data_IF_486263757419
#
_entry.id   IF_486263757419
#
_cell.length_a   1.000
_cell.length_b   1.000
_cell.length_c   1.000
_cell.angle_alpha   90.00
_cell.angle_beta   90.00
_cell.angle_gamma   90.00
#
_symmetry.space_group_name_H-M   'P 1'
#
loop_
_entity.id
_entity.type
_entity.pdbx_description
1 polymer ?
#
# COMPACT_ATOMS: atom_id res chain seq x y z
N UNK A 1 29.76 -17.37 -13.74
CA UNK A 1 28.87 -16.12 -13.49
C UNK A 1 28.33 -16.04 -11.94
N UNK A 2 28.75 -15.09 -11.34
CA UNK A 2 27.42 -14.30 -10.41
C UNK A 2 26.52 -13.61 -10.27
N UNK A 3 25.57 -14.18 -9.82
CA UNK A 3 24.35 -13.49 -9.69
C UNK A 3 24.24 -12.61 -8.76
N UNK A 4 23.87 -11.18 -8.83
CA UNK A 4 24.25 -10.07 -8.13
C UNK A 4 22.89 -10.46 -6.61
N UNK A 5 23.20 -9.88 -5.20
CA UNK A 5 22.76 -10.28 -3.92
C UNK A 5 22.49 -9.10 -3.19
N UNK A 6 21.75 -8.69 -2.99
CA UNK A 6 21.59 -7.27 -2.46
C UNK A 6 22.35 -6.91 -0.82
N UNK A 7 23.08 -6.44 -0.53
CA UNK A 7 23.32 -6.01 0.58
C UNK A 7 22.73 -5.37 1.38
N UNK A 8 22.11 -5.31 2.75
CA UNK A 8 21.34 -4.48 3.38
C UNK A 8 21.95 -3.48 3.82
N UNK A 9 23.04 -3.70 3.90
CA UNK A 9 23.95 -2.04 4.09
C UNK A 9 24.12 -1.27 3.10
N UNK A 10 23.94 -1.64 1.49
CA UNK A 10 24.47 -1.16 0.15
C UNK A 10 22.68 -0.40 0.32
N UNK A 11 21.55 -0.68 0.74
CA UNK A 11 20.59 -0.26 0.30
C UNK A 11 19.72 1.21 0.19
N UNK A 12 20.32 1.93 -1.16
CA UNK A 12 19.48 3.52 -1.23
C UNK A 12 18.05 2.93 -1.49
N UNK A 13 17.27 3.62 -0.08
CA UNK A 13 16.13 3.60 -0.24
C UNK A 13 15.28 5.38 -0.64
N UNK A 14 14.60 5.27 -2.03
CA UNK A 14 13.73 6.35 -2.17
C UNK A 14 12.04 6.68 -1.67
N UNK A 15 11.68 8.03 -2.17
CA UNK A 15 10.71 8.09 -1.55
C UNK A 15 9.95 8.74 -3.03
N UNK A 16 8.49 7.73 -2.98
CA UNK A 16 7.66 8.00 -3.81
C UNK A 16 6.44 8.46 -3.95
N UNK A 17 5.69 9.37 -4.20
CA UNK A 17 4.16 9.77 -4.11
C UNK A 17 3.31 9.21 -5.38
N UNK A 18 2.56 8.91 -4.92
CA UNK A 18 1.46 8.36 -5.59
C UNK A 18 0.09 8.72 -5.57
N UNK A 19 -0.62 9.51 -5.91
CA UNK A 19 -1.84 10.23 -6.91
C UNK A 19 -2.73 9.15 -6.83
N UNK A 20 -3.94 9.08 -5.80
CA UNK A 20 -4.86 7.65 -6.10
C UNK A 20 -6.29 8.48 -6.25
N UNK A 21 -6.14 9.55 -7.09
CA UNK A 21 -7.71 10.35 -7.39
C UNK A 21 -7.99 9.66 -8.25
N UNK A 22 -9.03 9.86 -8.91
CA UNK A 22 -9.79 8.94 -10.15
C UNK A 22 -9.05 8.15 -10.33
N UNK A 23 -7.96 7.26 -9.75
CA UNK A 23 -8.11 5.92 -10.41
C UNK A 23 -8.69 4.64 -9.44
N UNK A 24 -8.51 3.12 -10.22
CA UNK A 24 -9.46 2.03 -9.72
C UNK A 24 -7.98 2.11 -8.56
N UNK A 25 -8.66 1.43 -6.88
CA UNK A 25 -7.96 1.42 -5.64
C UNK A 25 -7.24 0.27 -5.69
N UNK A 26 -7.77 -1.20 -6.47
CA UNK A 26 -6.54 -2.27 -6.80
C UNK A 26 -5.68 -2.07 -8.05
N UNK A 27 -5.59 -1.07 -8.63
CA UNK A 27 -4.55 -0.83 -9.82
C UNK A 27 -3.66 -0.10 -8.76
N UNK A 28 -3.79 1.20 -8.28
CA UNK A 28 -3.32 1.76 -7.36
C UNK A 28 -2.51 1.09 -6.38
N UNK A 29 -3.30 0.19 -5.63
CA UNK A 29 -2.64 -0.67 -4.39
C UNK A 29 -1.20 -2.01 -4.99
N UNK A 30 -1.66 -2.37 -6.08
CA UNK A 30 -0.78 -2.86 -6.99
C UNK A 30 0.97 -2.50 -7.32
N UNK A 31 0.33 -1.36 -7.67
CA UNK A 31 1.96 -0.37 -8.05
C UNK A 31 2.48 -0.51 -6.97
N UNK A 32 1.46 0.06 -5.73
CA UNK A 32 2.27 0.52 -4.45
C UNK A 32 2.97 -0.97 -4.11
N UNK A 33 2.02 -1.55 -3.89
CA UNK A 33 3.09 -3.00 -3.63
C UNK A 33 4.21 -3.54 -3.90
N UNK A 34 4.25 -2.90 -5.68
CA UNK A 34 5.63 -3.83 -6.54
C UNK A 34 6.28 -2.57 -5.66
N UNK A 35 6.42 -1.25 -5.74
CA UNK A 35 7.48 -0.40 -5.20
C UNK A 35 8.22 -0.73 -3.53
N UNK A 36 7.04 -1.25 -2.64
CA UNK A 36 7.15 -1.70 -1.15
C UNK A 36 8.06 -3.14 -1.64
N UNK A 37 7.76 -3.79 -2.30
CA UNK A 37 8.92 -5.15 -2.65
C UNK A 37 9.84 -4.75 -3.13
N UNK A 38 10.22 -4.02 -4.24
CA UNK A 38 11.70 -3.92 -5.01
C UNK A 38 11.14 -4.32 -6.22
N UNK A 39 10.04 -4.40 -6.58
CA UNK A 39 9.84 -5.49 -8.02
C UNK A 39 10.39 -4.29 -9.54
N UNK A 40 10.44 -3.45 -9.04
CA UNK A 40 10.26 -2.43 -10.33
C UNK A 40 12.14 -2.16 -10.26
N UNK A 41 12.86 -2.40 -9.16
CA UNK A 41 14.17 -2.16 -9.70
C UNK A 41 15.20 -3.58 -9.58
N UNK A 42 15.81 -3.36 -10.90
CA UNK A 42 16.80 -4.69 -10.95
C UNK A 42 17.51 -5.28 -9.22
N UNK A 43 17.79 -4.62 -8.94
CA UNK A 43 18.47 -5.25 -7.69
C UNK A 43 17.46 -6.09 -6.87
N UNK A 44 16.22 -6.53 -7.13
CA UNK A 44 15.37 -7.62 -6.40
C UNK A 44 15.93 -8.76 -6.15
N UNK A 45 16.22 -8.87 -4.65
CA UNK A 45 16.96 -9.96 -3.97
C UNK A 45 15.44 -10.52 -3.28
N UNK A 46 14.83 -11.93 -3.25
CA UNK A 46 13.85 -12.19 -2.35
C UNK A 46 14.18 -11.93 -0.71
N UNK A 47 15.18 -12.59 -0.30
CA UNK A 47 15.28 -12.38 1.22
C UNK A 47 15.76 -11.47 1.79
N UNK A 48 16.33 -10.15 1.08
CA UNK A 48 16.70 -9.04 1.55
C UNK A 48 15.37 -8.04 1.26
N UNK A 49 15.35 -7.29 1.98
CA UNK A 49 14.47 -6.01 2.11
C UNK A 49 14.73 -4.52 1.41
N UNK A 50 14.53 -5.03 -0.10
CA UNK A 50 15.08 -3.51 -1.12
C UNK A 50 14.33 -2.72 -1.48
N UNK A 51 12.76 -2.74 -0.67
CA UNK A 51 11.73 -2.01 -1.31
C UNK A 51 11.84 -0.26 -0.72
N UNK A 52 11.29 0.52 -1.38
CA UNK A 52 11.22 1.99 -0.71
C UNK A 52 9.91 2.19 -0.57
N UNK A 53 10.06 3.51 -0.18
CA UNK A 53 8.96 4.46 0.74
C UNK A 53 8.02 4.62 -0.05
N UNK A 54 6.83 4.64 0.08
CA UNK A 54 5.18 5.42 -1.29
C UNK A 54 4.41 5.86 -0.16
N UNK A 55 4.05 7.16 -0.51
CA UNK A 55 2.86 7.95 0.19
C UNK A 55 2.18 7.82 -0.95
N UNK A 56 0.84 7.44 -0.67
CA UNK A 56 -0.65 7.47 -1.17
C UNK A 56 -1.31 8.53 -0.74
N UNK A 57 -1.52 9.67 -1.67
CA UNK A 57 -2.61 10.98 -1.57
C UNK A 57 -3.75 10.35 -1.85
N UNK A 58 -4.58 11.45 -1.40
CA UNK A 58 -6.06 11.71 -2.40
C UNK A 58 -6.84 10.47 -2.00
N UNK A 59 -7.16 9.32 -1.09
CA UNK A 59 -7.05 8.12 -0.97
C UNK A 59 -9.00 8.07 -0.90
N UNK A 60 -9.43 8.86 -0.51
CA UNK A 60 -11.00 9.14 -0.39
C UNK A 60 -11.02 9.48 -1.63
N UNK A 61 -10.58 9.94 -2.68
CA UNK A 61 -10.88 10.49 -4.41
C UNK A 61 -10.84 8.51 -5.14
N UNK A 62 -10.15 7.51 -4.16
CA UNK A 62 -9.96 6.36 -5.15
C UNK A 62 -11.68 5.80 -5.90
N UNK A 63 -11.34 5.34 -6.98
CA UNK A 63 -12.71 5.11 -7.66
C UNK A 63 -12.51 3.23 -7.09
N UNK A 64 -13.51 2.79 -6.95
CA UNK A 64 -14.19 1.44 -6.67
C UNK A 64 -15.27 1.19 -8.02
N UNK A 65 -14.44 -0.07 -8.81
CA UNK A 65 -15.45 -0.19 -9.80
C UNK A 65 -16.61 -1.10 -9.63
N UNK A 66 -17.51 -1.08 -10.71
CA UNK A 66 -18.71 -2.03 -10.38
C UNK A 66 -19.43 -1.58 -9.02
N UNK A 67 -20.23 -3.06 -8.37
CA UNK A 67 -20.80 -2.84 -7.16
C UNK A 67 -20.41 -2.99 -5.95
N UNK A 68 -18.84 -2.65 -6.19
CA UNK A 68 -17.90 -3.07 -4.69
C UNK A 68 -18.52 -2.28 -3.84
N UNK A 69 -19.10 -0.84 -3.91
CA UNK A 69 -19.60 0.02 -2.85
C UNK A 69 -20.33 -0.73 -1.67
N UNK A 70 -21.10 -1.56 -2.58
CA UNK A 70 -22.61 -2.09 -2.08
C UNK A 70 -22.16 -3.63 -1.22
N UNK A 71 -21.74 -4.27 -2.11
CA UNK A 71 -21.36 -5.82 -1.93
C UNK A 71 -20.02 -6.35 -1.47
N UNK A 72 -19.47 -5.58 -1.24
CA UNK A 72 -17.56 -5.42 -0.43
C UNK A 72 -17.76 -5.49 0.80
N UNK A 73 -17.56 -6.16 1.51
CA UNK A 73 -17.64 -5.83 3.13
C UNK A 73 -16.24 -5.62 3.50
N UNK A 74 -15.34 -5.04 4.55
CA UNK A 74 -14.41 -5.22 5.51
C UNK A 74 -14.72 -6.34 6.56
N UNK A 75 -14.34 -7.30 6.80
CA UNK A 75 -14.67 -8.39 8.24
C UNK A 75 -13.79 -8.23 8.90
N UNK A 76 -13.77 -7.79 10.09
CA UNK A 76 -12.99 -8.83 11.73
C UNK A 76 -13.70 -9.28 12.43
N UNK A 77 -12.89 -10.20 12.97
CA UNK A 77 -13.31 -10.81 14.17
C UNK A 77 -13.14 -11.06 15.43
N UNK A 78 -13.44 -10.37 16.33
CA UNK A 78 -12.66 -9.94 18.27
C UNK A 78 -12.59 -11.11 18.66
N UNK A 79 -12.56 -12.55 18.14
CA UNK A 79 -12.20 -13.42 19.46
C UNK A 79 -13.28 -13.95 19.91
N UNK A 80 -14.14 -13.41 20.31
CA UNK A 80 -15.72 -13.81 21.33
C UNK A 80 -16.77 -14.29 20.26
N UNK A 81 -17.66 -15.29 20.84
CA UNK A 81 -18.68 -15.68 20.28
C UNK A 81 -19.57 -14.71 19.42
N UNK A 82 -20.19 -14.29 18.42
CA UNK A 82 -20.89 -13.74 17.95
C UNK A 82 -19.65 -12.36 17.69
N UNK A 83 -18.64 -12.35 17.55
CA UNK A 83 -17.67 -11.17 17.29
C UNK A 83 -17.30 -11.11 16.07
N UNK A 84 -18.03 -11.55 15.17
CA UNK A 84 -18.20 -10.94 13.70
C UNK A 84 -18.72 -9.56 13.15
N UNK A 85 -17.74 -8.55 13.00
CA UNK A 85 -17.98 -7.03 12.78
C UNK A 85 -17.96 -7.09 10.85
N UNK A 86 -18.79 -6.32 10.49
CA UNK A 86 -18.87 -5.95 9.19
C UNK A 86 -19.29 -4.61 9.05
N UNK A 87 -18.38 -4.26 8.24
CA UNK A 87 -18.55 -2.89 7.24
C UNK A 87 -18.52 -2.69 6.38
N UNK A 88 -19.91 -2.21 5.59
CA UNK A 88 -19.74 -1.87 3.79
C UNK A 88 -19.02 -1.24 3.30
N UNK A 89 -18.10 -1.39 2.39
CA UNK A 89 -16.63 -0.37 1.62
C UNK A 89 -17.74 0.94 1.33
N UNK A 90 -18.56 1.20 1.24
CA UNK A 90 -19.36 2.84 1.19
C UNK A 90 -18.99 3.20 1.99
N UNK A 91 -19.37 2.75 3.35
CA UNK A 91 -18.79 3.30 4.62
C UNK A 91 -17.80 3.36 5.18
N UNK A 92 -16.60 2.56 4.66
CA UNK A 92 -15.50 2.48 5.12
C UNK A 92 -14.60 3.49 4.43
N UNK A 93 -14.83 3.84 2.68
CA UNK A 93 -14.60 5.26 2.16
C UNK A 93 -14.97 6.58 2.41
N UNK A 94 -15.92 6.92 3.05
CA UNK A 94 -16.16 8.15 3.58
C UNK A 94 -15.56 8.42 5.28
N UNK A 95 -15.56 7.27 5.71
CA UNK A 95 -15.07 7.37 7.42
C UNK A 95 -13.37 7.18 7.46
N UNK A 96 -13.07 5.76 6.52
CA UNK A 96 -11.40 5.39 6.41
C UNK A 96 -11.40 5.42 5.48
N UNK A 97 -10.98 5.89 4.31
CA UNK A 97 -10.34 5.88 3.07
C UNK A 97 -8.85 5.54 3.09
N UNK A 98 -7.99 5.65 3.95
CA UNK A 98 -6.80 5.35 4.06
C UNK A 98 -6.89 3.54 4.68
N UNK A 99 -7.45 3.35 5.51
CA UNK A 99 -7.71 1.54 5.41
C UNK A 99 -8.06 0.92 4.59
N UNK A 100 -8.78 1.46 3.81
CA UNK A 100 -9.28 1.01 2.68
C UNK A 100 -8.14 0.57 1.58
N UNK A 101 -7.04 1.58 1.03
CA UNK A 101 -6.07 1.35 0.87
C UNK A 101 -4.87 0.82 1.16
N UNK A 102 -4.63 0.75 2.21
CA UNK A 102 -3.68 -0.03 3.23
C UNK A 102 -4.11 -1.57 3.19
N UNK A 103 -5.59 -2.04 3.45
CA UNK A 103 -5.85 -3.20 3.46
C UNK A 103 -5.53 -4.04 1.78
N UNK A 104 -5.72 -3.01 1.08
CA UNK A 104 -6.05 -3.61 -0.37
C UNK A 104 -4.21 -3.96 -0.77
N UNK A 105 -3.06 -3.08 -0.27
CA UNK A 105 -1.72 -3.37 -0.51
C UNK A 105 -0.98 -4.09 0.66
N UNK A 106 -1.99 -4.37 1.69
CA UNK A 106 -1.60 -5.67 2.67
C UNK A 106 -1.82 -7.06 2.22
N UNK A 107 -3.21 -6.98 1.64
CA UNK A 107 -3.47 -8.27 0.74
C UNK A 107 -2.64 -8.94 -0.38
N UNK A 108 -1.70 -7.62 -1.00
CA UNK A 108 -0.84 -8.02 -2.12
C UNK A 108 0.49 -8.12 -2.16
N UNK A 109 1.12 -7.58 -0.49
CA UNK A 109 2.49 -7.89 -0.27
C UNK A 109 2.63 -9.61 0.70
N UNK A 110 3.16 -10.30 0.27
CA UNK A 110 3.16 -11.81 1.29
C UNK A 110 3.25 -11.51 3.06
N UNK A 111 3.00 -12.75 3.84
CA UNK A 111 2.52 -12.42 4.77
C UNK A 111 4.00 -13.10 5.50
N UNK A 112 5.41 -12.37 5.18
CA UNK A 112 6.53 -12.66 5.39
C UNK A 112 6.96 -11.59 6.35
N UNK A 113 8.04 -11.98 7.15
CA UNK A 113 8.87 -10.63 7.94
C UNK A 113 9.16 -9.33 7.10
N UNK A 114 9.99 -9.68 5.95
CA UNK A 114 10.40 -8.08 4.86
C UNK A 114 8.75 -8.65 4.43
N UNK A 115 7.73 -8.52 4.25
CA UNK A 115 6.54 -8.31 4.15
C UNK A 115 6.19 -7.27 4.86
N UNK A 116 6.12 -7.76 6.08
CA UNK A 116 5.11 -6.69 7.24
C UNK A 116 6.42 -5.79 7.24
N UNK A 117 7.51 -6.19 7.59
CA UNK A 117 8.67 -4.61 7.04
C UNK A 117 8.26 -3.14 6.35
N UNK A 118 7.52 -4.06 5.03
CA UNK A 118 7.54 -2.90 4.02
C UNK A 118 6.50 -2.19 3.75
N UNK A 119 5.06 -3.40 4.82
CA UNK A 119 4.06 -2.33 5.19
C UNK A 119 4.60 -0.87 5.89
N UNK A 120 5.79 -1.32 6.83
CA UNK A 120 6.06 -0.15 7.83
C UNK A 120 6.44 0.82 6.63
N UNK A 121 6.65 1.16 5.67
CA UNK A 121 7.11 2.00 5.10
C UNK A 121 5.87 2.54 4.13
N UNK A 122 4.72 2.11 4.04
CA UNK A 122 3.20 2.59 3.38
C UNK A 122 3.23 3.65 4.41
N UNK A 123 2.60 4.90 3.44
CA UNK A 123 1.81 6.12 4.26
C UNK A 123 0.74 6.06 3.10
N UNK A 124 -0.59 6.63 3.52
CA UNK A 124 -1.42 6.60 3.25
C UNK A 124 -2.17 7.48 3.88
N UNK A 125 -2.87 8.78 2.85
CA UNK A 125 -3.27 9.90 3.40
C UNK A 125 -4.88 10.17 2.47
N UNK A 126 -5.88 10.78 2.87
CA UNK A 126 -7.46 10.66 3.01
C UNK A 126 -6.57 12.05 1.36
N UNK A 127 -6.27 12.97 2.19
CA UNK A 127 -6.26 14.15 1.17
C UNK A 127 -4.81 14.82 0.54
N UNK A 128 -4.71 15.55 0.02
CA UNK A 128 -3.50 16.13 -0.37
C UNK A 128 -2.31 16.45 0.44
N UNK A 129 -2.47 16.75 1.26
CA UNK A 129 -1.44 16.95 2.62
C UNK A 129 -0.35 15.53 3.17
N UNK A 130 0.78 15.69 3.22
CA UNK A 130 1.40 14.78 3.61
C UNK A 130 2.69 15.30 5.09
N UNK A 131 3.12 14.00 5.30
CA UNK A 131 3.74 14.84 6.78
C UNK A 131 5.28 14.82 6.24
N UNK A 132 5.77 13.87 5.37
CA UNK A 132 7.08 13.31 4.87
C UNK A 132 7.60 14.52 3.94
N UNK A 133 7.75 15.83 4.20
CA UNK A 133 7.84 16.91 2.98
C UNK A 133 9.40 16.83 2.66
N UNK A 134 9.85 16.93 4.05
CA UNK A 134 11.97 16.98 3.90
C UNK A 134 12.30 15.40 3.29
N UNK A 135 11.23 14.95 2.90
CA UNK A 135 12.07 13.87 2.38
C UNK A 135 12.08 13.72 0.81
N UNK A 136 11.66 14.92 0.46
CA UNK A 136 11.55 15.21 -1.13
C UNK A 136 11.17 13.82 -1.73
N UNK A 137 9.63 13.45 -1.78
CA UNK A 137 9.33 12.41 -2.32
C UNK A 137 9.27 12.57 -4.11
N UNK A 138 9.59 11.56 -4.95
CA UNK A 138 9.83 11.92 -6.63
C UNK A 138 8.41 11.47 -6.65
N UNK A 139 7.35 11.96 -7.52
CA UNK A 139 6.24 12.10 -7.74
C UNK A 139 6.83 10.50 -9.41
N UNK A 140 5.26 9.30 -8.87
CA UNK A 140 5.28 7.78 -9.48
C UNK A 140 4.29 8.05 -10.23
N UNK A 141 4.56 8.42 -11.95
CA UNK A 141 3.15 8.26 -13.15
C UNK A 141 2.90 6.83 -12.94
N UNK A 142 2.04 6.15 -13.19
CA UNK A 142 1.65 4.92 -13.92
C UNK A 142 0.55 4.83 -14.67
#
# INVERSE_FOLDING_TARGET
MSTFMAKPAEIQRKWYIIDAANRPLGRTATKVADILRCKIKPEFTPHVDCGDHVIVINADKAVLTGKKLENKFYRRHTGFIGGLKEVKYATLMNTRPELAMELAVKGMIPDTTIGRKALTRLHVYSGTEYAQVAQKPEKYEF
#
